data_IF_032150758101
#
_entry.id   IF_032150758101
#
_cell.length_a   1.000
_cell.length_b   1.000
_cell.length_c   1.000
_cell.angle_alpha   90.00
_cell.angle_beta   90.00
_cell.angle_gamma   90.00
#
_symmetry.space_group_name_H-M   'P 1'
#
loop_
_entity.id
_entity.type
_entity.pdbx_description
1 polymer ?
#
# COMPACT_ATOMS: atom_id res chain seq x y z
N UNK A 1 2.32 -10.15 -2.79
CA UNK A 1 2.28 -9.66 -4.35
C UNK A 1 2.25 -8.31 -4.77
N UNK A 2 2.48 -8.21 -5.85
CA UNK A 2 2.49 -6.52 -6.64
C UNK A 2 1.77 -6.85 -7.72
N UNK A 3 0.57 -6.14 -7.66
CA UNK A 3 -0.81 -6.07 -8.97
C UNK A 3 -0.66 -4.69 -9.17
N UNK A 4 -0.12 -4.01 -10.48
CA UNK A 4 -0.40 -2.05 -10.79
C UNK A 4 0.46 -1.37 -10.17
N UNK A 5 1.46 -1.77 -9.29
CA UNK A 5 2.33 -1.72 -8.13
C UNK A 5 1.74 -1.53 -7.12
N UNK A 6 0.41 -1.76 -6.66
CA UNK A 6 -0.21 -2.36 -5.59
C UNK A 6 0.53 -3.71 -4.74
N UNK A 7 0.63 -3.46 -3.72
CA UNK A 7 0.91 -4.36 -2.26
C UNK A 7 -0.51 -5.10 -2.13
N UNK A 8 -0.63 -6.58 -2.83
CA UNK A 8 -1.58 -7.43 -2.21
C UNK A 8 -1.35 -8.27 -1.71
N UNK A 9 -1.90 -8.20 -0.39
CA UNK A 9 -1.61 -9.44 0.78
C UNK A 9 -2.66 -10.22 0.64
N UNK A 10 -2.60 -11.82 0.75
CA UNK A 10 -3.35 -12.57 0.97
C UNK A 10 -2.74 -13.78 1.83
N UNK A 11 -4.26 -14.57 2.25
CA UNK A 11 -4.23 -15.66 3.23
C UNK A 11 -4.32 -16.54 2.03
N UNK A 12 -3.80 -17.76 2.35
CA UNK A 12 -3.96 -18.78 1.23
C UNK A 12 -4.21 -19.96 2.78
N UNK A 13 -5.53 -20.87 2.66
CA UNK A 13 -6.31 -21.53 3.43
C UNK A 13 -6.13 -22.71 2.75
N UNK A 14 -5.61 -24.06 2.91
CA UNK A 14 -6.19 -25.63 2.92
C UNK A 14 -7.56 -26.07 3.35
N UNK A 15 -8.50 -26.35 2.34
CA UNK A 15 -9.76 -26.50 2.60
C UNK A 15 -9.70 -27.75 1.46
N UNK A 16 -9.18 -29.04 1.28
CA UNK A 16 -9.56 -29.43 0.49
C UNK A 16 -8.78 -29.42 -0.71
N UNK A 17 -8.88 -27.26 -1.25
CA UNK A 17 -8.26 -27.01 -2.15
C UNK A 17 -7.64 -25.84 -1.64
N UNK A 18 -6.67 -24.70 -2.40
CA UNK A 18 -5.98 -23.76 -1.56
C UNK A 18 -7.34 -22.58 -1.93
N UNK A 19 -8.00 -22.04 -1.64
CA UNK A 19 -8.12 -20.70 -1.68
C UNK A 19 -7.37 -19.32 -0.67
N UNK A 20 -7.77 -18.63 -1.44
CA UNK A 20 -7.10 -17.52 -1.49
C UNK A 20 -7.89 -16.26 -1.05
N UNK A 21 -7.59 -15.82 0.29
CA UNK A 21 -8.68 -14.55 0.94
C UNK A 21 -7.76 -12.98 0.89
N UNK A 22 -8.52 -12.20 0.79
CA UNK A 22 -7.59 -10.82 1.37
C UNK A 22 -7.28 -10.76 2.51
N UNK A 23 -6.28 -10.58 2.99
CA UNK A 23 -5.87 -9.98 4.74
C UNK A 23 -6.56 -9.03 4.53
N UNK A 24 -7.01 -9.11 6.34
CA UNK A 24 -7.54 -8.05 6.71
C UNK A 24 -7.07 -6.88 6.98
N UNK A 25 -7.15 -5.79 6.64
CA UNK A 25 -6.38 -4.89 7.28
C UNK A 25 -5.22 -4.29 6.50
N UNK A 26 -5.32 -4.92 5.27
CA UNK A 26 -4.35 -4.69 4.63
C UNK A 26 -4.66 -3.35 3.78
N UNK A 27 -3.70 -2.35 3.63
CA UNK A 27 -3.86 -1.19 3.14
C UNK A 27 -4.17 -1.40 1.63
N UNK A 28 -4.63 -0.38 0.60
CA UNK A 28 -5.31 -0.36 -0.52
C UNK A 28 -3.85 0.10 -1.02
N UNK A 29 -2.91 1.36 -0.62
CA UNK A 29 -1.78 2.23 -1.02
C UNK A 29 -0.45 1.57 -0.70
N UNK A 30 0.69 1.52 -0.82
CA UNK A 30 1.75 1.86 0.09
C UNK A 30 2.58 0.16 -0.10
N UNK A 31 3.34 0.62 1.35
CA UNK A 31 4.18 -0.63 1.11
C UNK A 31 4.37 -1.50 2.42
N UNK A 32 3.85 -2.76 2.21
CA UNK A 32 3.83 -3.86 3.65
C UNK A 32 4.63 -4.67 3.52
N UNK A 33 4.73 -4.59 5.03
CA UNK A 33 5.87 -6.10 5.69
C UNK A 33 5.18 -6.60 6.46
N UNK A 34 5.19 -7.92 6.16
CA UNK A 34 4.31 -9.05 7.47
C UNK A 34 5.28 -9.95 7.98
N UNK A 35 5.56 -10.12 9.15
CA UNK A 35 6.45 -11.05 10.28
C UNK A 35 5.05 -12.06 11.21
N UNK A 36 5.55 -13.43 10.85
CA UNK A 36 4.49 -13.90 11.86
C UNK A 36 5.23 -14.01 12.79
N UNK A 37 4.39 -14.05 14.05
CA UNK A 37 5.53 -14.23 15.63
C UNK A 37 5.26 -15.96 15.76
N UNK A 38 5.06 -16.78 15.22
CA UNK A 38 5.22 -17.94 15.33
C UNK A 38 4.73 -18.90 13.77
N UNK A 39 5.39 -19.15 12.86
CA UNK A 39 4.69 -19.30 11.76
C UNK A 39 4.35 -21.01 12.16
N UNK A 40 4.46 -21.67 12.41
CA UNK A 40 4.34 -23.17 12.75
C UNK A 40 3.43 -23.42 13.61
N UNK A 41 3.32 -22.56 14.92
CA UNK A 41 2.10 -22.84 16.08
C UNK A 41 0.62 -21.76 15.94
N UNK A 42 1.42 -20.76 15.54
CA UNK A 42 0.37 -19.16 15.40
C UNK A 42 -0.25 -18.73 14.06
N UNK A 43 -1.52 -18.20 14.45
CA UNK A 43 -2.26 -17.25 13.28
C UNK A 43 -1.81 -15.72 13.57
N UNK A 44 -0.65 -15.45 14.69
CA UNK A 44 -0.25 -13.90 14.80
C UNK A 44 0.53 -13.49 14.47
N UNK A 45 0.65 -12.26 13.73
CA UNK A 45 1.72 -11.34 12.56
C UNK A 45 1.70 -10.04 13.30
N UNK A 46 2.81 -9.44 13.10
CA UNK A 46 3.14 -8.23 12.93
C UNK A 46 2.80 -8.00 11.45
N UNK A 47 2.63 -6.46 11.47
CA UNK A 47 2.37 -5.76 9.99
C UNK A 47 2.88 -4.71 9.91
N UNK A 48 3.67 -4.15 9.43
CA UNK A 48 3.94 -2.98 9.00
C UNK A 48 3.77 -2.28 8.11
N UNK A 49 2.87 -1.14 7.86
CA UNK A 49 2.74 -0.41 6.89
C UNK A 49 3.32 0.89 6.79
N UNK A 50 3.02 1.44 5.54
CA UNK A 50 3.26 3.05 5.36
C UNK A 50 3.12 3.31 4.05
N UNK A 51 2.49 4.98 3.79
CA UNK A 51 2.44 5.07 2.26
C UNK A 51 2.49 7.01 2.42
N UNK A 52 2.28 7.33 0.62
CA UNK A 52 2.73 8.90 0.80
C UNK A 52 1.81 9.69 2.32
N UNK A 53 0.71 9.07 2.45
CA UNK A 53 0.28 10.33 3.28
C UNK A 53 0.06 9.22 4.96
N UNK A 54 0.25 8.56 5.63
CA UNK A 54 0.29 7.58 6.84
C UNK A 54 2.23 7.37 7.07
N UNK A 55 1.96 7.91 7.97
CA UNK A 55 3.68 7.45 8.49
C UNK A 55 4.12 6.16 8.72
N UNK A 56 4.88 6.01 9.43
CA UNK A 56 5.11 3.68 9.40
C UNK A 56 4.56 3.55 10.60
N UNK A 57 3.47 2.43 10.71
CA UNK A 57 2.98 1.81 11.30
C UNK A 57 3.00 0.84 11.64
N UNK A 58 3.30 0.07 12.82
CA UNK A 58 3.24 -1.38 13.50
C UNK A 58 1.92 -1.35 13.89
N UNK A 59 1.72 -2.52 13.46
CA UNK A 59 0.41 -3.30 13.71
C UNK A 59 0.42 -4.75 14.53
N UNK A 60 -0.24 -5.19 15.33
CA UNK A 60 -0.31 -6.59 15.76
C UNK A 60 -1.63 -7.42 15.20
N UNK A 61 -1.69 -8.23 14.46
CA UNK A 61 -2.78 -8.96 13.95
C UNK A 61 -3.13 -9.88 14.19
N UNK A 62 -3.88 -10.98 14.08
CA UNK A 62 -4.44 -12.19 13.99
C UNK A 62 -5.07 -12.67 12.57
N UNK A 63 -4.81 -13.61 12.15
CA UNK A 63 -5.45 -13.89 10.74
C UNK A 63 -7.09 -13.61 10.78
N UNK A 64 -7.79 -13.17 10.10
CA UNK A 64 -9.35 -12.96 9.86
C UNK A 64 -9.62 -11.57 11.01
N UNK A 65 -8.92 -10.96 11.64
CA UNK A 65 -9.27 -10.04 12.61
C UNK A 65 -8.24 -8.89 12.20
N UNK A 66 -8.94 -7.77 12.36
CA UNK A 66 -8.58 -6.74 12.21
C UNK A 66 -7.24 -6.34 12.99
N UNK A 67 -6.35 -5.88 12.63
CA UNK A 67 -4.83 -5.38 12.90
C UNK A 67 -4.89 -3.98 14.28
N UNK A 68 -4.69 -3.96 15.41
CA UNK A 68 -4.10 -3.49 16.40
C UNK A 68 -3.23 -2.47 16.18
N UNK A 69 -2.99 -1.08 16.01
CA UNK A 69 -1.74 -0.04 16.06
C UNK A 69 -0.93 -0.57 16.98
N UNK A 70 0.24 -0.60 17.30
CA UNK A 70 1.09 -0.77 18.34
C UNK A 70 1.91 0.24 18.61
N UNK A 71 2.53 0.77 17.63
CA UNK A 71 3.11 2.06 17.39
C UNK A 71 3.53 2.84 15.78
N UNK A 72 3.27 4.34 16.27
CA UNK A 72 3.83 4.97 14.59
C UNK A 72 4.70 5.82 15.03
N UNK A 73 5.04 6.05 13.64
CA UNK A 73 6.27 7.18 13.46
C UNK A 73 5.25 8.53 13.65
N UNK A 74 6.12 9.54 14.27
CA UNK A 74 5.16 11.20 13.96
C UNK A 74 4.79 11.65 12.85
N UNK A 75 3.80 11.71 12.51
CA UNK A 75 3.36 12.44 11.29
C UNK A 75 3.83 14.62 10.69
N UNK A 76 4.82 13.90 9.66
CA UNK A 76 5.78 15.11 9.64
C UNK A 76 4.94 15.99 8.86
N UNK A 77 3.85 16.10 8.44
CA UNK A 77 2.70 17.51 7.86
C UNK A 77 1.37 16.91 8.21
N UNK A 78 0.42 17.80 8.20
CA UNK A 78 -0.72 17.27 8.19
C UNK A 78 -1.83 17.05 6.81
N UNK A 79 -1.80 16.04 6.83
CA UNK A 79 -2.63 15.20 5.18
C UNK A 79 -3.89 14.79 5.34
N UNK A 80 -4.40 15.45 6.23
CA UNK A 80 -6.17 15.10 6.52
C UNK A 80 -6.92 16.09 4.94
N UNK A 81 -6.34 16.93 4.31
CA UNK A 81 -6.70 17.33 3.44
C UNK A 81 -6.72 16.85 1.93
N UNK A 82 -5.62 15.67 1.79
CA UNK A 82 -4.92 14.79 0.92
C UNK A 82 -5.43 13.86 0.74
N UNK A 83 -5.40 13.10 -0.50
CA UNK A 83 -5.88 12.14 -1.52
C UNK A 83 -4.52 11.50 -1.76
N UNK A 84 -4.52 10.19 -2.25
CA UNK A 84 -3.33 9.23 -3.08
C UNK A 84 -4.80 8.78 -4.01
N UNK A 85 -4.46 8.59 -5.31
CA UNK A 85 -5.21 8.16 -6.20
C UNK A 85 -4.13 7.40 -7.05
N UNK A 86 -4.34 6.16 -8.60
CA UNK A 86 -3.74 6.05 -8.98
C UNK A 86 -4.29 5.72 -10.65
N UNK A 87 -3.27 6.60 -10.79
CA UNK A 87 -3.54 6.42 -12.75
C UNK A 87 -3.01 5.69 -13.54
N UNK A 88 -2.84 5.51 -14.85
CA UNK A 88 -2.32 4.73 -15.94
C UNK A 88 -1.94 5.88 -17.37
N UNK A 89 -0.85 6.24 -17.44
CA UNK A 89 -0.41 6.69 -18.46
C UNK A 89 -0.11 5.84 -19.85
N UNK A 90 -0.70 6.45 -20.84
CA UNK A 90 -0.53 5.21 -22.52
C UNK A 90 1.04 5.29 -22.80
N UNK A 91 2.09 4.74 -23.07
CA UNK A 91 2.90 4.71 -23.60
C UNK A 91 2.84 4.79 -25.19
N UNK A 92 3.47 5.17 -26.13
CA UNK A 92 3.73 5.37 -27.25
C UNK A 92 3.68 3.81 -28.08
N UNK A 93 3.54 2.38 -27.34
CA UNK A 93 4.26 1.05 -27.90
C UNK A 93 2.60 0.45 -27.20
N UNK A 94 1.76 1.51 -26.23
CA UNK A 94 0.31 0.80 -25.78
C UNK A 94 0.45 0.15 -24.23
N UNK A 95 1.90 0.58 -23.98
CA UNK A 95 1.94 -0.26 -22.81
C UNK A 95 1.56 1.15 -21.13
N UNK A 96 0.37 0.36 -20.64
CA UNK A 96 -0.11 0.86 -19.48
C UNK A 96 0.95 1.09 -18.46
N UNK A 97 1.44 2.56 -17.85
CA UNK A 97 2.20 2.90 -16.99
C UNK A 97 1.40 3.19 -16.25
N UNK A 98 1.48 2.41 -15.20
CA UNK A 98 0.81 3.28 -13.16
C UNK A 98 1.81 4.26 -12.47
N UNK A 99 1.30 5.33 -12.29
CA UNK A 99 1.43 6.37 -11.45
C UNK A 99 0.66 6.90 -10.02
N UNK A 100 1.34 7.50 -9.22
CA UNK A 100 0.16 7.92 -7.99
C UNK A 100 0.72 9.35 -8.31
N UNK A 101 -1.02 9.73 -7.74
CA UNK A 101 -1.17 10.87 -7.57
C UNK A 101 -1.20 11.32 -6.22
N UNK A 102 -0.63 12.15 -5.63
CA UNK A 102 -1.08 13.04 -4.14
C UNK A 102 -1.16 14.33 -4.27
N UNK A 103 -2.98 14.80 -4.29
CA UNK A 103 -2.81 15.87 -4.23
C UNK A 103 -4.13 16.32 -3.24
N UNK A 104 -4.52 17.94 -3.05
CA UNK A 104 -5.62 17.95 -2.52
C UNK A 104 -6.87 17.20 -2.72
N UNK A 105 -7.31 16.87 -1.49
CA UNK A 105 -8.97 16.40 -2.11
C UNK A 105 -9.48 17.56 -3.04
N UNK A 106 -10.51 17.00 -4.12
CA UNK A 106 -10.66 18.04 -4.81
C UNK A 106 -10.61 19.04 -5.66
N UNK A 107 -8.84 18.79 -5.84
CA UNK A 107 -7.69 19.62 -6.91
C UNK A 107 -8.61 20.15 -8.13
N UNK A 108 -8.84 20.95 -8.71
CA UNK A 108 -9.29 21.25 -10.19
C UNK A 108 -8.11 20.86 -10.77
N UNK A 109 -7.96 20.18 -11.91
CA UNK A 109 -7.03 20.06 -12.44
C UNK A 109 -7.01 21.02 -13.78
N UNK A 110 -6.69 22.02 -13.85
CA UNK A 110 -6.76 23.20 -14.76
C UNK A 110 -5.47 23.43 -15.98
N UNK A 111 -4.64 22.58 -15.28
CA UNK A 111 -2.86 23.04 -15.71
C UNK A 111 -2.07 24.21 -15.23
N UNK A 112 -2.80 24.95 -13.80
CA UNK A 112 -2.30 26.15 -13.67
C UNK A 112 -1.60 25.39 -12.31
N UNK A 113 -1.74 24.05 -11.46
CA UNK A 113 -1.03 23.55 -10.52
C UNK A 113 0.21 22.97 -10.69
N UNK A 114 1.30 24.23 -9.37
CA UNK A 114 2.42 23.32 -9.55
C UNK A 114 2.24 21.85 -9.44
N UNK A 115 3.26 21.35 -9.71
CA UNK A 115 3.36 19.55 -9.46
C UNK A 115 4.57 19.14 -9.46
N UNK A 116 5.13 18.62 -8.87
CA UNK A 116 6.20 17.81 -8.51
C UNK A 116 5.81 16.41 -9.53
N UNK A 117 6.77 15.67 -10.52
CA UNK A 117 6.60 14.93 -11.13
C UNK A 117 8.49 13.98 -10.58
N UNK A 118 8.02 12.21 -9.86
CA UNK A 118 9.31 11.82 -9.09
C UNK A 118 9.42 10.33 -9.73
N UNK A 119 10.82 10.14 -10.17
CA UNK A 119 10.88 8.13 -10.54
C UNK A 119 11.71 7.69 -9.86
N UNK A 120 11.70 6.67 -9.49
CA UNK A 120 13.24 5.98 -9.45
C UNK A 120 13.18 4.42 -11.08
N UNK A 121 14.46 4.82 -11.30
CA UNK A 121 14.68 4.03 -12.73
C UNK A 121 15.55 3.00 -12.70
N UNK A 122 15.89 2.95 -11.35
CA UNK A 122 17.13 1.62 -11.20
C UNK A 122 16.79 0.24 -11.00
N UNK A 123 17.63 -0.93 -10.76
CA UNK A 123 17.45 -1.66 -10.36
C UNK A 123 16.01 -2.58 -9.49
N UNK A 124 14.81 -2.67 -11.38
CA UNK A 124 13.48 -3.04 -11.03
C UNK A 124 12.80 -2.41 -9.72
N UNK A 125 12.89 -1.46 -8.88
CA UNK A 125 12.56 -0.66 -7.52
C UNK A 125 11.18 -0.45 -8.19
N UNK A 126 9.86 -0.38 -7.46
CA UNK A 126 8.80 0.04 -7.80
C UNK A 126 8.22 0.88 -6.67
N UNK A 127 8.18 2.60 -7.10
CA UNK A 127 7.12 3.62 -6.16
C UNK A 127 6.16 3.13 -5.79
N UNK A 128 5.97 2.85 -4.71
CA UNK A 128 4.64 2.01 -4.22
C UNK A 128 3.66 3.28 -2.85
#
# INVERSE_FOLDING_TARGET
>A
MLEDVKNRVYVMKLDGNWKREPLVGAPEFGTVNIMAVDPDESNEFFLTTTDYLTPTTLSYGVIGQQPKPLKSLPAFFDASGLEISQHFATSKDGTKVPYFMVAKKGLELNGANPTLLYGYGGFEISLQ
#
